data_IF_257786546762
#
_entry.id   IF_257786546762
#
_cell.length_a   1.000
_cell.length_b   1.000
_cell.length_c   1.000
_cell.angle_alpha   90.00
_cell.angle_beta   90.00
_cell.angle_gamma   90.00
#
_symmetry.space_group_name_H-M   'P 1'
#
loop_
_entity.id
_entity.type
_entity.pdbx_description
1 polymer ?
#
# COMPACT_ATOMS: atom_id res chain seq x y z
N UNK A 1 0.76 3.86 -3.67
CA UNK A 1 1.51 3.30 -2.78
C UNK A 1 2.89 3.59 -2.89
N UNK A 2 3.78 3.31 -3.96
CA UNK A 2 5.38 3.96 -4.39
C UNK A 2 5.10 5.33 -3.79
N UNK A 3 4.49 6.11 -4.19
CA UNK A 3 4.73 7.73 -4.29
C UNK A 3 4.17 7.77 -2.54
N UNK A 4 4.04 7.43 -1.70
CA UNK A 4 3.40 7.20 -0.63
C UNK A 4 4.99 6.85 0.55
N UNK A 5 5.02 5.97 -0.18
CA UNK A 5 6.70 5.25 0.94
C UNK A 5 7.35 6.04 0.35
N UNK A 6 7.95 6.44 -0.90
CA UNK A 6 8.89 7.46 -0.90
C UNK A 6 8.55 9.17 -0.22
N UNK A 7 7.69 9.30 0.40
CA UNK A 7 7.26 10.51 0.96
C UNK A 7 7.82 10.28 2.17
N UNK A 8 8.39 9.01 2.80
CA UNK A 8 8.55 8.80 4.71
C UNK A 8 6.96 8.48 4.71
N UNK A 9 6.17 7.61 4.30
CA UNK A 9 5.34 7.20 4.96
C UNK A 9 4.45 6.46 4.96
N UNK A 10 3.28 5.72 5.82
CA UNK A 10 3.46 3.90 6.10
C UNK A 10 1.70 3.91 5.29
N UNK A 11 1.83 3.07 4.68
CA UNK A 11 0.62 2.74 3.83
C UNK A 11 0.48 1.34 4.57
N UNK A 12 -0.93 1.40 5.32
CA UNK A 12 -1.20 0.04 5.84
C UNK A 12 -2.29 -0.53 5.33
N UNK A 13 -2.60 0.22 3.66
CA UNK A 13 -3.91 -0.17 2.96
C UNK A 13 -3.64 -1.64 2.26
N UNK A 14 -2.20 -1.37 1.84
CA UNK A 14 -1.56 -2.52 0.64
C UNK A 14 -2.16 -3.85 1.02
N UNK A 15 -1.85 -4.43 2.06
CA UNK A 15 -2.87 -6.12 2.08
C UNK A 15 -3.99 -6.28 2.30
N UNK A 16 -4.87 -5.44 2.35
CA UNK A 16 -6.44 -5.31 2.48
C UNK A 16 -6.79 -4.87 0.89
N UNK A 17 -6.00 -4.21 0.31
CA UNK A 17 -6.13 -3.74 -1.24
C UNK A 17 -5.85 -5.18 -2.09
N UNK A 18 -4.55 -5.78 -1.89
CA UNK A 18 -4.56 -6.76 -2.78
C UNK A 18 -5.38 -8.00 -2.43
N UNK A 19 -6.00 -8.19 -1.55
CA UNK A 19 -7.20 -9.05 -0.63
C UNK A 19 -8.48 -8.68 -1.54
N UNK A 20 -8.95 -7.05 -1.76
CA UNK A 20 -9.84 -6.46 -2.37
C UNK A 20 -9.63 -7.33 -4.00
N UNK A 21 -8.91 -6.95 -4.67
CA UNK A 21 -8.29 -6.91 -6.32
C UNK A 21 -8.45 -8.38 -6.47
N UNK A 22 -7.68 -9.44 -5.56
CA UNK A 22 -7.76 -11.01 -5.94
C UNK A 22 -8.88 -11.27 -5.06
N UNK A 23 -9.58 -10.67 -4.74
CA UNK A 23 -11.04 -11.00 -4.44
C UNK A 23 -11.89 -11.18 -5.51
N UNK A 24 -11.88 -9.87 -6.22
CA UNK A 24 -12.12 -9.48 -7.32
C UNK A 24 -11.92 -10.20 -8.45
N UNK A 25 -10.52 -10.63 -8.74
CA UNK A 25 -10.30 -11.06 -9.64
C UNK A 25 -10.68 -12.50 -9.38
N UNK A 26 -10.51 -13.10 -8.86
CA UNK A 26 -11.69 -14.95 -8.43
C UNK A 26 -12.82 -14.64 -8.76
N UNK A 27 -13.74 -13.24 -8.51
CA UNK A 27 -15.12 -13.19 -8.93
C UNK A 27 -15.00 -13.24 -10.20
N UNK A 28 -14.51 -12.65 -11.41
CA UNK A 28 -14.38 -12.30 -12.35
C UNK A 28 -14.14 -13.37 -13.04
N UNK A 29 -13.31 -14.32 -12.81
CA UNK A 29 -12.59 -15.44 -13.42
C UNK A 29 -13.95 -16.53 -13.12
N UNK A 30 -14.27 -16.87 -11.57
CA UNK A 30 -15.03 -17.98 -11.31
C UNK A 30 -16.79 -17.56 -11.63
N UNK A 31 -17.44 -16.87 -11.30
CA UNK A 31 -18.65 -16.54 -11.47
C UNK A 31 -18.90 -15.79 -12.72
N UNK A 32 -18.32 -14.78 -13.06
CA UNK A 32 -18.38 -14.62 -14.51
C UNK A 32 -18.02 -14.95 -15.94
N UNK A 33 -16.76 -16.17 -15.47
CA UNK A 33 -16.03 -16.93 -16.41
C UNK A 33 -15.36 -15.45 -17.52
N UNK A 34 -14.88 -14.27 -17.31
CA UNK A 34 -14.12 -13.27 -18.12
C UNK A 34 -13.20 -13.85 -18.51
N UNK A 35 -12.75 -14.03 -19.81
CA UNK A 35 -11.12 -14.39 -20.41
C UNK A 35 -10.15 -13.26 -19.49
N UNK A 36 -8.81 -14.13 -19.44
CA UNK A 36 -8.08 -13.49 -18.52
C UNK A 36 -7.56 -12.32 -19.08
N UNK A 37 -7.05 -11.68 -19.65
CA UNK A 37 -7.11 -10.67 -20.44
C UNK A 37 -7.56 -9.71 -20.10
N UNK A 38 -9.29 -9.72 -20.05
CA UNK A 38 -10.17 -9.05 -19.76
C UNK A 38 -9.99 -8.92 -18.34
N UNK A 39 -9.68 -9.81 -17.58
CA UNK A 39 -10.04 -9.97 -15.87
C UNK A 39 -9.14 -9.02 -15.73
N UNK A 40 -7.42 -9.18 -16.12
CA UNK A 40 -6.28 -8.49 -15.68
C UNK A 40 -6.75 -7.53 -15.35
N UNK A 41 -6.95 -6.69 -17.42
CA UNK A 41 -7.09 -5.54 -17.61
C UNK A 41 -8.15 -4.36 -16.50
N UNK A 42 -9.39 -5.41 -16.09
CA UNK A 42 -10.52 -4.87 -15.00
C UNK A 42 -9.75 -4.89 -13.70
N UNK A 43 -9.28 -5.14 -13.14
CA UNK A 43 -8.47 -5.57 -12.19
C UNK A 43 -7.00 -4.56 -11.73
N UNK A 44 -6.59 -4.48 -13.22
CA UNK A 44 -5.30 -3.43 -13.09
C UNK A 44 -6.01 -1.88 -13.09
N UNK A 45 -6.77 -1.63 -13.90
CA UNK A 45 -7.95 -0.62 -13.80
C UNK A 45 -8.67 -0.25 -12.79
N UNK A 46 -8.47 -1.03 -11.84
CA UNK A 46 -9.70 -0.86 -10.56
C UNK A 46 -8.26 -0.57 -9.68
N UNK A 47 -7.64 -1.19 -9.39
CA UNK A 47 -6.44 -0.99 -8.64
C UNK A 47 -5.76 0.29 -8.96
N UNK A 48 -5.04 0.34 -10.22
CA UNK A 48 -4.77 1.93 -10.80
C UNK A 48 -5.64 2.96 -10.33
N UNK A 49 -7.25 3.13 -9.96
CA UNK A 49 -8.03 3.99 -10.19
C UNK A 49 -8.08 4.18 -8.04
N UNK A 50 -8.25 2.97 -7.55
CA UNK A 50 -7.90 2.96 -5.97
C UNK A 50 -6.50 3.68 -5.60
N UNK A 51 -5.79 3.19 -5.72
CA UNK A 51 -4.46 3.67 -5.80
C UNK A 51 -4.02 5.07 -5.77
N UNK A 52 -4.61 5.74 -7.50
CA UNK A 52 -4.74 7.08 -7.53
C UNK A 52 -5.13 7.94 -7.31
N UNK A 53 -6.73 7.41 -6.63
CA UNK A 53 -7.59 8.13 -4.84
C UNK A 53 -7.11 8.18 -3.38
N UNK A 54 -6.41 6.87 -3.03
CA UNK A 54 -5.57 7.12 -2.39
C UNK A 54 -4.44 8.19 -2.57
N UNK A 55 -3.80 8.17 -3.36
CA UNK A 55 -2.34 9.24 -3.83
C UNK A 55 -3.19 10.69 -3.79
N UNK A 56 -4.43 11.05 -4.26
CA UNK A 56 -4.76 11.73 -4.70
C UNK A 56 -5.23 12.52 -3.12
N UNK A 57 -5.70 12.08 -2.17
CA UNK A 57 -5.76 12.20 -0.92
C UNK A 57 -4.93 12.71 -0.18
N UNK A 58 -3.78 12.50 -0.24
CA UNK A 58 -2.64 11.93 0.82
C UNK A 58 -2.11 13.73 -0.03
N UNK A 59 -1.85 13.85 -1.90
CA UNK A 59 -0.40 14.47 -1.97
C UNK A 59 -1.28 16.09 -2.41
N UNK A 60 -2.82 15.87 -2.62
CA UNK A 60 -3.63 17.20 -2.86
C UNK A 60 -4.23 17.74 -1.92
N UNK A 61 -5.23 17.32 -1.31
CA UNK A 61 -5.70 17.29 -0.33
C UNK A 61 -5.40 17.08 1.42
N UNK A 62 -3.97 16.51 1.57
CA UNK A 62 -2.78 16.77 2.23
C UNK A 62 -3.18 15.91 3.76
N UNK A 63 -4.21 15.11 3.06
CA UNK A 63 -4.34 13.98 4.38
C UNK A 63 -3.66 13.23 4.84
N UNK A 64 -3.32 13.03 6.04
CA UNK A 64 -1.90 12.24 6.51
C UNK A 64 -2.00 10.43 6.09
N UNK A 65 -1.37 10.30 5.12
CA UNK A 65 -1.21 8.48 4.55
C UNK A 65 -1.69 7.96 5.53
N UNK A 66 -1.41 7.68 6.68
CA UNK A 66 -1.82 6.86 7.70
C UNK A 66 -3.43 6.44 7.85
N UNK A 67 -3.92 7.98 7.98
CA UNK A 67 -5.46 8.14 7.81
C UNK A 67 -6.29 7.35 6.77
N UNK A 68 -5.63 7.99 5.14
CA UNK A 68 -6.25 7.18 4.45
C UNK A 68 -5.63 5.66 4.15
N UNK A 69 -4.40 5.40 4.21
CA UNK A 69 -4.24 3.95 5.23
C UNK A 69 -5.11 2.70 5.73
N UNK A 70 -5.48 3.44 7.28
CA UNK A 70 -5.98 2.94 8.16
C UNK A 70 -7.53 2.76 7.14
N UNK A 71 -7.84 3.55 7.19
CA UNK A 71 -9.54 3.87 6.71
C UNK A 71 -9.88 3.04 5.39
N UNK A 72 -8.59 3.46 4.40
CA UNK A 72 -8.66 2.40 3.08
C UNK A 72 -8.59 0.97 3.44
N UNK A 73 -8.17 0.56 4.46
CA UNK A 73 -7.74 -0.61 5.01
C UNK A 73 -9.44 -1.15 5.20
N UNK A 74 -10.36 -0.34 6.44
CA UNK A 74 -11.28 -1.03 6.42
C UNK A 74 -12.35 -0.88 5.51
N UNK A 75 -12.20 0.20 4.89
CA UNK A 75 -13.60 0.11 3.63
C UNK A 75 -13.01 -0.95 2.42
N UNK A 76 -11.96 -1.29 2.36
CA UNK A 76 -11.19 -2.65 1.45
C UNK A 76 -11.56 -3.73 1.78
N UNK A 77 -11.54 -3.37 2.95
CA UNK A 77 -11.74 -5.21 3.62
C UNK A 77 -13.42 -5.37 4.26
N UNK A 78 -14.64 -4.48 4.22
CA UNK A 78 -15.07 -4.08 4.24
C UNK A 78 -15.76 -4.22 3.35
N UNK A 79 -15.70 -3.91 1.89
CA UNK A 79 -16.10 -4.14 0.54
C UNK A 79 -15.88 -5.58 0.09
N UNK A 80 -14.52 -5.96 0.61
CA UNK A 80 -14.08 -7.56 0.09
C UNK A 80 -15.23 -8.40 0.78
N UNK A 81 -15.33 -8.02 1.95
CA UNK A 81 -16.07 -9.00 2.98
C UNK A 81 -17.49 -9.27 2.40
N UNK A 82 -18.21 -7.74 2.23
CA UNK A 82 -19.59 -7.92 1.32
C UNK A 82 -19.71 -7.94 0.06
N UNK A 83 -18.76 -8.26 -1.10
CA UNK A 83 -19.02 -9.12 -1.90
C UNK A 83 -18.89 -10.41 -2.18
N UNK A 84 -17.63 -10.91 -1.08
CA UNK A 84 -17.35 -12.45 -0.57
C UNK A 84 -18.62 -12.96 0.04
N UNK A 85 -18.98 -12.17 1.07
CA UNK A 85 -19.61 -13.16 1.92
C UNK A 85 -18.78 -13.70 3.20
N UNK A 86 -17.12 -13.31 2.93
CA UNK A 86 -16.56 -13.55 3.73
C UNK A 86 -16.10 -15.13 3.56
N UNK A 87 -16.57 -15.90 2.64
CA UNK A 87 -16.35 -17.12 2.14
C UNK A 87 -14.95 -17.04 0.86
N UNK A 88 -14.37 -18.11 0.85
CA UNK A 88 -12.85 -18.53 -0.20
C UNK A 88 -13.74 -19.01 -1.40
N UNK A 89 -13.27 -17.96 -2.67
CA UNK A 89 -13.59 -18.21 -3.70
C UNK A 89 -12.48 -18.94 -4.28
N UNK A 90 -12.88 -20.52 -4.60
CA UNK A 90 -12.08 -21.09 -5.50
C UNK A 90 -12.44 -22.33 -6.15
N UNK A 91 -12.28 -23.18 -6.79
CA UNK A 91 -10.81 -23.06 -7.33
C UNK A 91 -11.11 -22.09 -8.79
N UNK A 92 -9.38 -21.04 -8.92
CA UNK A 92 -9.22 -19.86 -9.91
C UNK A 92 -9.43 -21.07 -11.22
N UNK A 93 -9.16 -20.76 -12.21
CA UNK A 93 -8.52 -21.11 -13.49
C UNK A 93 -6.90 -20.98 -13.66
N UNK A 94 -6.46 -22.41 -13.92
CA UNK A 94 -5.17 -22.76 -14.25
C UNK A 94 -4.39 -21.59 -14.88
N UNK A 95 -5.42 -20.79 -15.78
CA UNK A 95 -4.13 -19.91 -16.59
C UNK A 95 -3.93 -18.65 -15.64
N UNK A 96 -4.90 -18.07 -14.40
CA UNK A 96 -4.89 -17.15 -13.52
C UNK A 96 -3.96 -17.44 -12.43
N UNK A 97 -4.18 -18.78 -11.84
CA UNK A 97 -2.61 -19.49 -11.04
C UNK A 97 -1.26 -19.27 -11.67
N UNK A 98 -1.87 -19.55 -13.13
CA UNK A 98 -0.04 -19.29 -14.06
C UNK A 98 0.77 -17.66 -13.74
N UNK A 99 -0.82 -17.15 -14.11
CA UNK A 99 -0.03 -15.69 -13.69
C UNK A 99 0.34 -15.15 -12.49
N UNK A 100 -0.56 -15.42 -11.56
CA UNK A 100 -0.36 -15.24 -10.16
C UNK A 100 0.71 -16.28 -9.42
N UNK A 101 0.93 -17.57 -9.65
CA UNK A 101 1.76 -18.15 -9.16
C UNK A 101 3.36 -18.55 -9.84
N UNK A 102 3.01 -17.95 -10.72
CA UNK A 102 4.23 -18.02 -11.92
C UNK A 102 6.01 -17.78 -11.88
N UNK A 103 5.85 -18.88 -11.64
CA UNK A 103 7.82 -18.53 -11.46
C UNK A 103 8.43 -19.04 -12.41
N UNK A 104 9.58 -18.03 -12.71
CA UNK A 104 10.60 -17.96 -13.80
C UNK A 104 11.28 -19.18 -13.59
N UNK A 105 11.33 -19.72 -15.22
CA UNK A 105 12.38 -21.42 -15.06
C UNK A 105 13.61 -20.59 -13.91
N UNK A 106 13.80 -21.54 -13.13
CA UNK A 106 15.33 -21.62 -12.75
C UNK A 106 16.91 -20.78 -13.36
N UNK A 107 16.98 -21.77 -15.00
CA UNK A 107 17.96 -21.14 -15.83
C UNK A 107 17.76 -19.89 -16.08
N UNK A 108 16.49 -19.08 -16.57
CA UNK A 108 16.09 -17.43 -17.02
C UNK A 108 16.32 -17.01 -15.89
N UNK A 109 15.82 -17.21 -14.58
CA UNK A 109 15.68 -16.42 -13.50
C UNK A 109 17.76 -16.05 -13.27
N UNK A 110 17.87 -17.51 -13.23
CA UNK A 110 19.72 -17.51 -13.04
C UNK A 110 20.33 -16.35 -13.42
N UNK A 111 20.14 -16.88 -15.27
CA UNK A 111 21.54 -15.83 -15.91
C UNK A 111 20.62 -14.37 -16.23
N UNK A 112 19.52 -14.17 -15.36
CA UNK A 112 19.23 -13.10 -15.70
C UNK A 112 19.47 -12.51 -14.47
N UNK A 113 19.87 -12.72 -13.20
CA UNK A 113 20.42 -12.32 -12.06
C UNK A 113 21.96 -12.48 -12.15
N UNK A 114 22.46 -13.23 -13.09
CA UNK A 114 24.17 -13.23 -13.56
C UNK A 114 24.40 -11.57 -14.22
N UNK A 115 23.35 -11.71 -15.18
CA UNK A 115 23.13 -10.31 -16.12
C UNK A 115 23.19 -9.26 -15.42
N UNK A 116 22.25 -8.86 -14.42
CA UNK A 116 22.10 -8.46 -13.79
C UNK A 116 23.01 -7.50 -12.97
N UNK A 117 24.02 -8.44 -12.11
CA UNK A 117 25.20 -8.81 -11.19
C UNK A 117 26.15 -7.64 -12.20
N UNK A 118 26.58 -8.81 -13.68
CA UNK A 118 27.27 -8.05 -14.48
C UNK A 118 26.78 -6.72 -14.90
N UNK A 119 25.93 -6.11 -15.61
CA UNK A 119 25.71 -4.82 -15.29
C UNK A 119 26.10 -4.17 -14.40
N UNK A 120 25.48 -4.40 -13.20
CA UNK A 120 25.68 -3.66 -11.94
C UNK A 120 26.94 -3.25 -12.12
N UNK A 121 27.91 -4.30 -12.08
CA UNK A 121 29.29 -4.30 -11.86
C UNK A 121 30.26 -3.54 -13.04
N UNK A 122 29.70 -3.54 -14.02
CA UNK A 122 29.82 -2.75 -15.37
C UNK A 122 29.70 -1.39 -15.08
N UNK A 123 28.64 -1.00 -14.82
CA UNK A 123 28.12 0.40 -14.51
C UNK A 123 28.85 0.74 -13.40
N UNK A 124 29.29 0.10 -12.54
CA UNK A 124 29.92 0.55 -10.97
C UNK A 124 31.60 1.09 -11.24
N UNK A 125 31.78 -0.09 -12.06
CA UNK A 125 33.35 0.00 -12.87
C UNK A 125 33.88 1.14 -14.04
N UNK A 126 32.74 1.52 -14.83
CA UNK A 126 32.59 2.42 -15.48
C UNK A 126 32.37 3.91 -15.49
N UNK A 127 31.97 4.05 -14.09
CA UNK A 127 31.27 5.12 -13.17
C UNK A 127 32.60 5.45 -12.51
N UNK A 128 33.12 4.48 -11.46
CA UNK A 128 35.14 4.47 -11.18
C UNK A 128 35.70 4.94 -12.21
N UNK A 129 35.98 4.48 -13.27
CA UNK A 129 36.63 5.02 -14.59
C UNK A 129 36.58 5.93 -15.26
N UNK A 130 35.32 6.39 -15.18
CA UNK A 130 34.86 7.97 -15.47
C UNK A 130 35.30 8.71 -14.68
N UNK A 131 35.43 8.91 -13.19
CA UNK A 131 35.39 9.59 -11.85
C UNK A 131 36.98 9.65 -12.01
N UNK A 132 37.67 8.84 -12.47
CA UNK A 132 39.34 8.64 -12.19
C UNK A 132 39.41 9.31 -13.35
N UNK A 133 39.27 9.27 -14.34
CA UNK A 133 39.61 10.65 -15.54
C UNK A 133 39.32 12.13 -15.50
N UNK A 134 38.21 12.22 -14.51
CA UNK A 134 38.02 13.51 -14.54
C UNK A 134 38.33 14.37 -13.46
N UNK A 135 39.56 13.72 -12.18
CA UNK A 135 40.29 14.12 -10.76
C UNK A 135 39.23 14.23 -9.89
N UNK A 136 38.26 13.31 -9.86
CA UNK A 136 37.14 14.10 -9.01
C UNK A 136 37.84 13.00 -7.77
N UNK A 137 37.47 13.48 -6.50
CA UNK A 137 37.92 12.96 -5.30
C UNK A 137 36.78 11.79 -4.82
N UNK A 138 37.29 10.78 -4.77
CA UNK A 138 36.57 9.33 -4.55
C UNK A 138 36.11 9.27 -3.29
N UNK A 139 34.73 9.60 -3.03
CA UNK A 139 34.24 9.50 -1.52
C UNK A 139 34.86 8.57 -0.78
N UNK A 140 35.25 8.52 0.59
CA UNK A 140 35.65 7.59 1.38
C UNK A 140 34.14 6.36 1.08
N UNK A 141 34.71 5.07 0.69
CA UNK A 141 33.66 3.84 1.07
C UNK A 141 33.04 3.41 2.71
N UNK A 142 33.56 4.45 3.66
CA UNK A 142 32.71 4.00 4.58
C UNK A 142 31.49 5.32 4.66
N UNK A 143 32.05 6.17 3.82
CA UNK A 143 30.47 6.95 3.72
C UNK A 143 29.63 6.81 3.10
N UNK A 144 29.75 5.84 1.71
CA UNK A 144 28.83 5.36 0.90
C UNK A 144 28.40 4.14 2.22
N UNK A 145 28.58 3.60 2.62
CA UNK A 145 28.34 2.56 3.44
C UNK A 145 27.61 2.87 4.64
N UNK A 146 27.92 4.04 5.22
CA UNK A 146 26.93 5.14 6.42
C UNK A 146 25.72 5.50 6.05
N UNK A 147 25.60 5.59 4.58
CA UNK A 147 24.70 6.63 3.75
C UNK A 147 23.97 5.16 3.65
N UNK A 148 23.95 3.95 3.24
CA UNK A 148 23.45 2.82 2.68
C UNK A 148 22.61 2.42 4.08
N UNK A 149 23.54 2.35 5.20
CA UNK A 149 23.26 1.60 6.87
C UNK A 149 22.49 2.94 7.44
N UNK A 150 22.16 4.29 7.18
CA UNK A 150 21.36 5.47 7.44
C UNK A 150 20.23 5.35 7.25
N UNK A 151 20.65 5.32 5.52
CA UNK A 151 19.05 5.51 4.60
C UNK A 151 18.51 3.84 5.03
N UNK A 152 18.87 2.74 4.97
CA UNK A 152 18.27 1.12 5.70
C UNK A 152 17.87 1.24 6.89
N UNK A 153 18.63 2.16 8.11
CA UNK A 153 17.87 2.30 9.41
C UNK A 153 16.76 3.09 9.39
N UNK A 154 16.68 4.53 8.23
CA UNK A 154 15.41 5.15 8.76
C UNK A 154 14.19 4.09 8.11
N UNK A 155 14.86 3.74 6.58
CA UNK A 155 13.86 3.30 5.82
C UNK A 155 13.06 2.26 6.83
N UNK A 156 14.01 1.19 7.56
CA UNK A 156 13.84 0.34 8.10
C UNK A 156 12.91 0.14 9.45
N UNK A 157 12.27 1.32 9.89
CA UNK A 157 11.13 1.92 10.95
C UNK A 157 11.13 2.60 12.13
N UNK A 158 12.16 4.07 11.65
CA UNK A 158 12.26 4.89 12.66
C UNK A 158 11.33 5.84 12.42
N UNK A 159 10.22 6.18 12.16
CA UNK A 159 9.52 6.87 11.68
C UNK A 159 9.87 8.34 12.81
N UNK A 160 9.99 9.70 11.66
CA UNK A 160 10.72 10.27 12.14
C UNK A 160 9.42 11.99 12.11
N UNK A 161 7.86 11.62 11.96
CA UNK A 161 7.11 12.30 12.18
C UNK A 161 5.69 11.87 13.12
N UNK A 162 5.84 11.35 14.46
CA UNK A 162 4.74 11.45 15.02
C UNK A 162 3.77 12.77 15.03
N UNK A 163 2.36 12.63 14.86
CA UNK A 163 1.74 13.79 14.55
C UNK A 163 1.23 14.18 16.73
N UNK A 164 1.33 15.57 16.30
CA UNK A 164 0.53 16.17 18.20
C UNK A 164 -0.82 15.66 18.54
N UNK A 165 -0.98 15.07 18.96
CA UNK A 165 -2.46 14.02 19.34
C UNK A 165 -2.40 14.27 21.02
N UNK A 166 -3.39 14.73 21.45
CA UNK A 166 -3.68 14.47 23.24
C UNK A 166 -4.32 13.35 23.39
N UNK A 167 -3.67 12.97 24.59
CA UNK A 167 -4.00 11.73 25.25
C UNK A 167 -5.65 11.52 25.59
N UNK A 168 -6.21 12.43 25.89
CA UNK A 168 -7.56 12.62 25.94
C UNK A 168 -8.09 12.80 24.68
N UNK A 169 -7.97 13.22 23.57
CA UNK A 169 -8.41 13.17 22.31
C UNK A 169 -8.21 11.53 21.60
N UNK A 170 -7.26 11.09 21.85
CA UNK A 170 -7.36 9.46 21.33
C UNK A 170 -8.16 8.51 22.73
N UNK A 171 -8.31 8.89 23.97
CA UNK A 171 -8.92 8.27 24.73
C UNK A 171 -10.78 8.26 24.23
N UNK A 172 -10.93 10.06 23.82
CA UNK A 172 -12.85 10.25 23.48
C UNK A 172 -12.97 9.79 21.97
N UNK A 173 -11.73 8.96 20.88
CA UNK A 173 -11.94 8.59 19.56
C UNK A 173 -11.67 7.65 19.66
N UNK A 174 -10.73 6.49 20.43
CA UNK A 174 -11.17 5.00 21.04
C UNK A 174 -12.57 4.80 21.79
N UNK A 175 -13.10 5.60 23.02
CA UNK A 175 -14.47 5.46 23.07
C UNK A 175 -15.42 5.57 22.11
N UNK A 176 -15.38 6.34 21.64
CA UNK A 176 -16.74 6.73 20.31
C UNK A 176 -16.49 5.54 19.27
N UNK A 177 -15.52 5.08 18.49
CA UNK A 177 -15.09 3.88 17.72
C UNK A 177 -15.83 2.75 18.49
N UNK A 178 -15.01 2.27 20.15
CA UNK A 178 -15.39 1.00 20.38
C UNK A 178 -16.96 1.20 20.79
N UNK A 179 -17.97 2.46 21.32
CA UNK A 179 -18.76 2.38 21.59
C UNK A 179 -19.37 2.14 20.05
N UNK A 180 -19.61 2.47 18.93
CA UNK A 180 -19.85 2.34 17.82
C UNK A 180 -20.09 1.06 16.83
N UNK A 181 -18.87 0.51 17.51
CA UNK A 181 -19.02 -1.35 17.24
C UNK A 181 -19.66 -1.90 18.16
N UNK A 182 -19.88 -1.77 19.42
CA UNK A 182 -20.49 -2.51 20.13
C UNK A 182 -22.15 -2.16 19.83
N UNK A 183 -22.15 -0.89 19.72
CA UNK A 183 -23.79 -0.64 19.02
C UNK A 183 -24.40 -1.17 17.75
N UNK A 184 -23.40 -1.11 16.92
CA UNK A 184 -23.62 -2.24 15.49
C UNK A 184 -23.91 -3.35 15.72
N UNK A 185 -22.81 -4.22 16.54
CA UNK A 185 -22.84 -5.66 17.21
C UNK A 185 -24.05 -5.98 17.52
N UNK A 186 -24.49 -4.74 18.48
CA UNK A 186 -25.74 -5.61 19.83
C UNK A 186 -27.00 -5.13 18.56
N UNK A 187 -27.04 -4.27 17.37
CA UNK A 187 -27.96 -4.38 16.29
C UNK A 187 -27.67 -5.30 14.90
N UNK A 188 -27.06 -6.51 15.62
CA UNK A 188 -26.77 -7.29 14.35
C UNK A 188 -26.44 -6.87 13.40
N UNK A 189 -25.66 -5.83 12.73
CA UNK A 189 -25.07 -5.23 11.81
C UNK A 189 -24.15 -6.02 11.24
N UNK A 190 -24.51 -6.55 9.88
CA UNK A 190 -23.37 -7.35 9.23
C UNK A 190 -21.92 -6.78 9.18
N UNK A 191 -20.85 -7.32 9.63
CA UNK A 191 -19.10 -7.12 9.73
C UNK A 191 -19.08 -5.66 8.59
N UNK A 192 -19.49 -6.55 7.47
CA UNK A 192 -19.55 -5.78 6.01
C UNK A 192 -19.57 -4.29 6.39
N UNK A 193 -21.21 -3.36 6.95
CA UNK A 193 -21.37 -2.53 7.21
C UNK A 193 -20.38 -2.19 8.62
N UNK A 194 -20.38 -2.45 9.19
CA UNK A 194 -19.30 -2.09 10.31
C UNK A 194 -17.98 -1.36 9.95
N UNK A 195 -17.39 -2.09 9.11
CA UNK A 195 -16.65 -2.01 8.54
C UNK A 195 -16.21 -0.56 7.28
N UNK A 196 -16.85 -0.55 6.58
CA UNK A 196 -17.41 0.79 5.93
C UNK A 196 -18.03 1.86 6.76
N UNK A 197 -18.83 1.41 7.95
CA UNK A 197 -18.80 3.01 8.45
C UNK A 197 -17.61 3.37 9.16
N UNK A 198 -17.06 2.51 10.26
CA UNK A 198 -16.11 2.99 10.76
C UNK A 198 -14.84 3.83 9.81
N UNK A 199 -14.62 3.13 8.45
CA UNK A 199 -13.58 3.64 7.84
C UNK A 199 -14.14 5.28 7.07
N UNK A 200 -15.50 5.00 7.15
CA UNK A 200 -16.00 6.58 6.24
C UNK A 200 -16.10 7.63 7.43
N UNK A 201 -16.18 7.37 8.71
CA UNK A 201 -16.26 7.82 10.07
C UNK A 201 -14.57 8.27 9.91
N UNK A 202 -13.46 7.51 10.34
CA UNK A 202 -12.39 7.95 9.88
C UNK A 202 -11.77 8.77 9.36
N UNK A 203 -12.44 8.60 8.02
CA UNK A 203 -12.05 9.61 6.66
C UNK A 203 -12.69 11.02 6.55
N UNK A 204 -14.08 11.09 7.13
CA UNK A 204 -14.70 12.33 8.06
C UNK A 204 -13.96 12.77 8.29
N UNK A 205 -13.70 12.40 9.80
CA UNK A 205 -13.10 12.83 10.71
C UNK A 205 -11.79 13.80 10.62
N UNK A 206 -10.59 13.32 9.31
CA UNK A 206 -9.71 13.58 9.49
C UNK A 206 -9.99 14.99 8.73
N UNK A 207 -11.06 14.89 7.12
CA UNK A 207 -10.95 15.65 6.00
C UNK A 207 -11.81 17.09 7.06
N UNK A 208 -12.38 16.99 8.36
CA UNK A 208 -12.74 17.68 9.07
C UNK A 208 -11.55 18.80 9.86
N UNK A 209 -10.77 17.70 10.27
CA UNK A 209 -9.66 18.39 10.86
C UNK A 209 -9.02 19.28 10.06
N UNK A 210 -8.49 18.57 8.98
CA UNK A 210 -7.87 19.35 7.59
C UNK A 210 -8.24 20.25 7.32
N UNK A 211 -9.92 20.66 7.01
CA UNK A 211 -10.47 21.32 6.47
C UNK A 211 -10.48 22.83 7.74
N UNK A 212 -10.62 22.12 8.93
CA UNK A 212 -10.60 23.09 9.54
C UNK A 212 -8.93 24.05 10.28
N UNK A 213 -7.90 23.31 9.84
CA UNK A 213 -7.04 24.04 10.56
C UNK A 213 -6.29 24.78 8.95
N UNK A 214 -7.28 24.38 8.16
CA UNK A 214 -6.67 25.29 6.36
C UNK A 214 -7.21 26.87 6.89
N UNK A 215 -8.16 27.01 7.76
CA UNK A 215 -8.65 28.29 7.67
C UNK A 215 -8.12 28.79 9.06
N UNK A 216 -6.93 28.46 9.74
CA UNK A 216 -5.92 28.78 10.92
C UNK A 216 -4.76 29.27 10.50
N UNK A 217 -4.45 29.24 9.04
CA UNK A 217 -3.38 30.39 8.62
C UNK A 217 -3.30 31.58 7.95
#
# INVERSE_FOLDING_TARGET
>A
MVLVIISGEIDLSVGSLLGLLGGLAAILDVVYHVPLLANLSVVALCGLMIGLANGYMTAYLRIPSFIVGLGGMLAFRGILLGITGGTTIAPVSPSLVYVGQGYLPHSVGTALGVLLLALTLFLTWKQRRNRALHGLAAHSMIRDVLRVVLIGAVLGGTSMRGGSGTVYGALLGALVITSLDNGMSMLDVDSYWQMIVKGGILVLAVWVDVSTRAGRR
#
